data_IF_652717237245
#
_entry.id   IF_652717237245
#
_cell.length_a   1.000
_cell.length_b   1.000
_cell.length_c   1.000
_cell.angle_alpha   90.00
_cell.angle_beta   90.00
_cell.angle_gamma   90.00
#
_symmetry.space_group_name_H-M   'P 1'
#
loop_
_entity.id
_entity.type
_entity.pdbx_description
1 polymer ?
#
# COMPACT_ATOMS: atom_id res chain seq x y z
N UNK A 1 7.38 -18.07 -12.89
CA UNK A 1 8.83 -17.45 -12.22
C UNK A 1 9.26 -17.78 -10.97
N UNK A 2 8.00 -17.33 -9.76
CA UNK A 2 8.88 -17.00 -8.78
C UNK A 2 8.77 -18.52 -7.91
N UNK A 3 8.00 -19.40 -8.89
CA UNK A 3 8.19 -21.19 -7.94
C UNK A 3 9.61 -21.73 -8.68
N UNK A 4 10.67 -21.24 -9.19
CA UNK A 4 11.56 -21.39 -9.62
C UNK A 4 12.94 -20.67 -8.72
N UNK A 5 12.05 -19.98 -7.88
CA UNK A 5 13.35 -19.30 -7.22
C UNK A 5 13.94 -20.03 -6.13
N UNK A 6 15.03 -20.01 -5.17
CA UNK A 6 15.46 -20.47 -3.95
C UNK A 6 14.72 -19.93 -2.84
N UNK A 7 14.89 -20.63 -1.55
CA UNK A 7 14.68 -19.47 -0.42
C UNK A 7 15.19 -18.50 -0.32
N UNK A 8 17.16 -18.99 -0.24
CA UNK A 8 17.59 -17.55 -0.21
C UNK A 8 17.00 -16.38 -1.09
N UNK A 9 16.80 -16.88 -2.22
CA UNK A 9 16.53 -16.09 -3.23
C UNK A 9 15.25 -14.82 -3.26
N UNK A 10 14.13 -15.95 -2.55
CA UNK A 10 12.34 -15.53 -1.68
C UNK A 10 12.62 -14.61 -0.52
N UNK A 11 13.80 -15.22 0.25
CA UNK A 11 13.88 -14.09 1.25
C UNK A 11 13.88 -12.20 0.95
N UNK A 12 14.81 -12.27 -0.51
CA UNK A 12 15.19 -11.12 -0.70
C UNK A 12 13.75 -10.68 -1.90
N UNK A 13 12.75 -10.96 -1.57
CA UNK A 13 11.44 -10.70 -2.68
C UNK A 13 10.50 -10.11 -1.08
N UNK A 14 10.10 -8.46 -1.70
CA UNK A 14 9.13 -8.14 -1.56
C UNK A 14 8.42 -7.77 -2.07
N UNK A 15 6.86 -8.07 -1.75
CA UNK A 15 5.72 -7.52 -2.14
C UNK A 15 4.89 -6.66 -1.60
N UNK A 16 4.47 -5.97 -2.73
CA UNK A 16 4.18 -4.28 -2.25
C UNK A 16 2.54 -4.68 -2.57
N UNK A 17 1.71 -4.97 -0.88
CA UNK A 17 0.17 -5.38 -1.00
C UNK A 17 -0.54 -4.67 -1.53
N UNK A 18 -0.31 -2.93 -1.24
CA UNK A 18 -1.59 -1.76 -1.19
C UNK A 18 -1.34 -1.06 -2.53
N UNK A 19 -0.68 -0.92 -3.78
CA UNK A 19 -0.40 0.03 -4.82
C UNK A 19 -1.33 0.80 -5.14
N UNK A 20 -0.83 2.22 -5.14
CA UNK A 20 -1.65 3.33 -4.91
C UNK A 20 -1.54 3.74 -6.05
N UNK A 21 -0.61 3.40 -7.26
CA UNK A 21 -0.62 3.86 -8.72
C UNK A 21 -1.35 3.25 -9.29
N UNK A 22 -1.99 4.42 -10.45
CA UNK A 22 -2.22 3.67 -11.49
C UNK A 22 -2.00 2.36 -12.28
N UNK A 23 -2.86 0.98 -12.37
CA UNK A 23 -2.47 -0.16 -12.78
C UNK A 23 -2.35 0.41 -14.79
N UNK A 24 -0.53 0.14 -14.58
CA UNK A 24 -0.07 0.35 -16.16
C UNK A 24 0.33 1.43 -16.83
N UNK A 25 0.30 2.37 -15.48
CA UNK A 25 0.69 4.03 -15.79
C UNK A 25 1.71 4.15 -16.13
N UNK A 26 1.71 4.70 -17.59
CA UNK A 26 3.03 4.83 -18.82
C UNK A 26 3.47 6.18 -18.50
N UNK A 27 2.98 7.07 -17.53
CA UNK A 27 3.87 8.17 -17.05
C UNK A 27 4.86 8.21 -15.90
N UNK A 28 4.84 6.63 -15.12
CA UNK A 28 5.00 6.45 -14.00
C UNK A 28 6.53 6.82 -13.95
N UNK A 29 7.70 6.19 -14.78
CA UNK A 29 8.77 6.44 -14.92
C UNK A 29 9.33 8.39 -14.58
N UNK A 30 8.20 8.86 -14.89
CA UNK A 30 8.88 10.88 -15.19
C UNK A 30 7.91 11.38 -14.05
N UNK A 31 6.85 10.56 -13.51
CA UNK A 31 6.43 10.99 -12.29
C UNK A 31 7.22 10.89 -10.94
N UNK A 32 7.93 9.47 -10.97
CA UNK A 32 9.06 8.87 -10.26
C UNK A 32 10.39 9.82 -9.91
N UNK A 33 10.78 10.31 -11.26
CA UNK A 33 12.08 11.02 -11.45
C UNK A 33 11.70 12.92 -11.25
N UNK A 34 10.80 13.40 -11.28
CA UNK A 34 10.12 14.48 -10.84
C UNK A 34 10.43 14.78 -9.00
N UNK A 35 9.49 13.59 -8.69
CA UNK A 35 9.60 13.45 -7.29
C UNK A 35 10.73 13.27 -6.85
N UNK A 36 11.55 12.37 -7.08
CA UNK A 36 12.66 12.34 -6.64
C UNK A 36 13.87 13.54 -6.90
N UNK A 37 13.47 14.54 -7.91
CA UNK A 37 14.59 15.57 -8.18
C UNK A 37 13.91 16.58 -6.86
N UNK A 38 12.45 17.00 -6.55
CA UNK A 38 11.72 17.68 -5.88
C UNK A 38 12.42 17.12 -4.31
N UNK A 39 12.45 16.08 -4.18
CA UNK A 39 13.20 15.48 -2.59
C UNK A 39 14.53 15.53 -2.67
N UNK A 40 15.46 15.88 -3.09
CA UNK A 40 16.71 16.30 -3.71
C UNK A 40 16.46 18.00 -3.44
N UNK A 41 15.63 18.88 -3.22
CA UNK A 41 15.77 20.33 -3.45
C UNK A 41 15.70 20.81 -4.78
N UNK A 42 15.73 20.01 -5.57
CA UNK A 42 15.78 20.65 -7.44
C UNK A 42 14.45 21.56 -7.46
N UNK A 43 14.72 22.14 -8.09
CA UNK A 43 13.51 23.39 -8.32
C UNK A 43 13.20 22.50 -9.98
N UNK A 44 12.04 21.86 -10.08
CA UNK A 44 11.51 21.22 -11.43
C UNK A 44 10.34 21.70 -11.12
N UNK A 45 9.26 21.58 -12.49
CA UNK A 45 7.65 21.68 -12.41
C UNK A 45 7.02 20.79 -11.82
N UNK A 46 5.63 21.01 -10.83
CA UNK A 46 5.31 19.81 -10.62
C UNK A 46 4.92 19.00 -11.08
N UNK A 47 4.65 17.73 -10.75
CA UNK A 47 4.36 16.80 -11.65
C UNK A 47 2.41 16.51 -11.35
N UNK A 48 1.29 16.49 -12.62
CA UNK A 48 0.29 16.47 -12.44
C UNK A 48 0.12 14.70 -12.74
N UNK A 49 -0.64 14.25 -11.74
CA UNK A 49 -1.30 12.58 -12.22
C UNK A 49 -1.95 12.70 -13.17
N UNK A 50 -1.73 11.42 -13.94
CA UNK A 50 -2.49 11.02 -15.26
C UNK A 50 -3.79 10.59 -15.01
N UNK A 51 -3.72 9.75 -14.13
CA UNK A 51 -4.65 8.43 -13.54
C UNK A 51 -6.10 9.26 -13.92
N UNK A 52 -7.02 8.34 -15.09
CA UNK A 52 -8.27 9.00 -15.37
C UNK A 52 -9.16 9.63 -14.18
N UNK A 53 -8.85 8.89 -12.82
CA UNK A 53 -9.40 9.62 -11.34
C UNK A 53 -8.30 10.15 -10.59
N UNK A 54 -7.24 10.56 -10.62
CA UNK A 54 -6.46 11.24 -9.76
C UNK A 54 -7.23 12.46 -9.06
N UNK A 55 -8.13 12.90 -9.15
CA UNK A 55 -8.71 14.13 -8.91
C UNK A 55 -9.92 13.63 -7.45
N UNK A 56 -9.87 12.24 -7.92
CA UNK A 56 -10.53 11.75 -6.20
C UNK A 56 -10.05 11.31 -5.21
N UNK A 57 -8.73 11.40 -5.89
CA UNK A 57 -7.86 11.05 -4.39
C UNK A 57 -7.85 9.63 -4.36
N UNK A 58 -7.20 8.76 -3.25
CA UNK A 58 -6.80 7.37 -2.99
C UNK A 58 -7.68 7.07 -2.12
N UNK A 59 -8.58 5.98 -1.86
CA UNK A 59 -9.07 5.25 -1.09
C UNK A 59 -9.07 3.82 -1.07
N UNK A 60 -9.58 3.63 0.45
CA UNK A 60 -9.02 1.96 0.45
C UNK A 60 -9.73 0.87 -0.72
N UNK A 61 -10.73 1.28 -0.66
CA UNK A 61 -11.53 0.49 -2.25
C UNK A 61 -10.94 0.72 -3.05
N UNK A 62 -10.41 1.59 -3.81
CA UNK A 62 -9.66 1.82 -4.80
C UNK A 62 -8.66 1.33 -4.86
N UNK A 63 -7.49 0.95 -3.64
CA UNK A 63 -6.75 -0.38 -3.99
C UNK A 63 -7.06 -1.04 -4.14
N UNK A 64 -8.28 -1.79 -3.27
CA UNK A 64 -8.59 -2.89 -3.96
C UNK A 64 -9.18 -3.66 -4.82
N UNK A 65 -9.65 -2.50 -5.61
CA UNK A 65 -10.09 -2.43 -6.96
C UNK A 65 -8.63 -2.53 -8.29
N UNK A 66 -7.56 -2.25 -7.58
CA UNK A 66 -5.75 -2.63 -8.63
C UNK A 66 -5.96 -3.85 -8.64
N UNK A 67 -5.25 -4.33 -9.92
CA UNK A 67 -5.04 -5.45 -10.40
C UNK A 67 -3.75 -6.09 -9.45
N UNK A 68 -3.25 -5.16 -9.24
CA UNK A 68 -1.95 -5.91 -8.35
C UNK A 68 -2.22 -5.96 -7.07
N UNK A 69 -3.40 -5.33 -6.71
CA UNK A 69 -3.55 -5.50 -4.91
C UNK A 69 -3.54 -7.00 -4.80
N UNK A 70 -2.48 -7.25 -3.25
CA UNK A 70 -2.35 -8.30 -3.01
C UNK A 70 -3.30 -8.50 -1.50
N UNK A 71 -4.18 -9.26 -1.29
CA UNK A 71 -5.46 -9.80 -0.24
C UNK A 71 -4.62 -10.28 0.90
N UNK A 72 -5.32 -10.42 2.22
CA UNK A 72 -5.02 -11.29 3.03
C UNK A 72 -4.84 -12.69 2.40
N UNK A 73 -5.97 -12.93 1.93
CA UNK A 73 -6.51 -14.49 1.40
C UNK A 73 -4.88 -14.89 0.17
N UNK A 74 -4.86 -13.72 -0.46
CA UNK A 74 -3.54 -14.18 -1.14
C UNK A 74 -2.33 -14.38 -0.60
N UNK A 75 -2.30 -13.46 0.71
CA UNK A 75 -0.79 -13.76 1.07
C UNK A 75 -0.82 -15.44 1.72
N UNK A 76 -1.61 -15.52 2.77
CA UNK A 76 -2.08 -16.86 3.17
C UNK A 76 -2.25 -17.88 2.56
N UNK A 77 -2.82 -18.11 1.52
CA UNK A 77 -3.57 -19.15 0.47
C UNK A 77 -2.32 -19.75 -0.84
N UNK A 78 -1.46 -18.17 -1.15
CA UNK A 78 -0.32 -18.37 -2.40
C UNK A 78 1.05 -18.01 -2.20
N UNK A 79 1.28 -16.80 -1.65
CA UNK A 79 2.56 -16.33 -1.30
C UNK A 79 3.32 -17.24 0.06
N UNK A 80 2.43 -17.34 1.14
CA UNK A 80 3.24 -17.44 2.29
C UNK A 80 3.45 -19.30 1.81
N UNK A 81 2.45 -20.34 1.27
CA UNK A 81 2.63 -21.57 0.75
C UNK A 81 4.00 -21.57 -0.10
N UNK A 82 4.33 -21.46 -1.01
CA UNK A 82 5.26 -20.31 -2.02
C UNK A 82 6.59 -20.08 -1.12
N UNK A 83 6.52 -20.18 0.16
CA UNK A 83 7.66 -19.43 1.10
C UNK A 83 8.14 -18.41 1.07
N UNK A 84 7.29 -17.05 0.46
CA UNK A 84 7.58 -15.74 0.76
C UNK A 84 7.18 -15.47 1.99
N UNK A 85 8.01 -14.50 2.80
CA UNK A 85 7.38 -13.52 3.72
C UNK A 85 7.75 -12.27 3.82
N UNK A 86 7.81 -11.30 3.30
CA UNK A 86 7.96 -9.85 2.96
C UNK A 86 6.94 -9.00 2.43
N UNK A 87 6.49 -8.88 3.27
CA UNK A 87 5.20 -8.31 2.70
C UNK A 87 4.90 -6.55 2.59
N UNK A 88 5.03 -5.50 1.93
CA UNK A 88 5.19 -4.40 2.07
C UNK A 88 3.65 -4.06 1.79
N UNK A 89 3.05 -2.58 3.04
CA UNK A 89 2.02 -1.86 2.83
C UNK A 89 3.20 -0.66 2.64
N UNK A 90 1.99 -0.02 1.55
CA UNK A 90 2.49 1.40 1.33
C UNK A 90 1.62 2.45 2.58
N UNK A 91 2.18 3.69 2.72
CA UNK A 91 1.72 4.16 4.01
C UNK A 91 1.83 5.77 3.32
N UNK A 92 3.23 5.97 3.56
CA UNK A 92 4.31 7.34 3.01
C UNK A 92 3.00 8.42 2.33
N UNK A 93 2.44 9.19 2.28
CA UNK A 93 1.61 9.93 1.60
C UNK A 93 0.07 9.91 1.32
N UNK A 94 -0.59 8.83 1.81
CA UNK A 94 -1.67 8.64 2.18
C UNK A 94 -2.62 8.62 3.28
N UNK A 95 -1.40 9.25 4.14
CA UNK A 95 -2.13 9.83 5.58
C UNK A 95 -2.98 8.99 6.64
N UNK A 96 -2.58 9.38 7.39
CA UNK A 96 -3.17 8.24 9.11
C UNK A 96 -4.12 7.60 9.23
N UNK A 97 -5.53 8.07 8.38
CA UNK A 97 -6.82 7.51 8.74
C UNK A 97 -6.50 5.90 7.20
N UNK A 98 -5.93 6.26 6.37
CA UNK A 98 -5.77 5.60 5.29
C UNK A 98 -4.50 4.30 5.52
N UNK A 99 -3.56 4.65 6.54
CA UNK A 99 -2.82 3.63 6.97
C UNK A 99 -3.27 2.82 7.82
N UNK A 100 -4.09 3.20 8.69
CA UNK A 100 -4.66 2.53 9.93
C UNK A 100 -5.37 1.65 9.14
N UNK A 101 -6.75 1.69 8.03
CA UNK A 101 -7.31 0.89 7.32
C UNK A 101 -6.60 0.21 6.63
N UNK A 102 -5.08 -0.04 6.05
CA UNK A 102 -4.63 -0.66 5.73
C UNK A 102 -3.76 -1.81 6.90
N UNK A 103 -3.82 -1.04 8.11
CA UNK A 103 -2.97 -1.84 9.32
C UNK A 103 -4.40 -2.67 9.54
N UNK A 104 -5.25 -2.39 9.72
CA UNK A 104 -6.47 -3.29 10.53
C UNK A 104 -6.87 -4.73 9.16
N UNK A 105 -6.60 -3.97 8.12
CA UNK A 105 -6.95 -5.34 7.56
C UNK A 105 -5.68 -6.14 7.25
N UNK A 106 -4.37 -6.04 7.43
CA UNK A 106 -3.67 -6.94 6.92
C UNK A 106 -3.21 -7.66 8.33
N UNK A 107 -3.32 -6.73 9.58
CA UNK A 107 -2.72 -7.36 10.70
C UNK A 107 -3.76 -7.37 11.82
N UNK A 108 -4.97 -7.75 11.71
CA UNK A 108 -6.36 -7.59 12.67
C UNK A 108 -6.90 -8.36 12.14
N UNK A 109 -7.28 -9.32 12.60
CA UNK A 109 -8.40 -10.44 12.16
C UNK A 109 -9.53 -9.99 12.41
N UNK A 110 -10.29 -10.21 11.17
CA UNK A 110 -11.53 -10.05 10.95
C UNK A 110 -13.06 -9.34 12.21
N UNK A 111 -12.71 -10.82 12.99
CA UNK A 111 -13.83 -10.14 14.28
C UNK A 111 -13.44 -8.95 15.09
N UNK A 112 -12.13 -8.56 15.05
CA UNK A 112 -11.68 -7.57 15.68
C UNK A 112 -11.77 -6.55 15.62
N UNK A 113 -11.48 -6.08 14.09
CA UNK A 113 -11.03 -4.70 13.66
C UNK A 113 -12.06 -3.86 14.02
N UNK A 114 -13.81 -4.18 14.52
CA UNK A 114 -14.46 -3.25 14.72
C UNK A 114 -14.33 -2.57 15.91
N UNK A 115 -13.77 -3.16 17.21
CA UNK A 115 -13.02 -2.95 18.50
C UNK A 115 -12.24 -2.06 18.09
N UNK A 116 -11.25 -2.59 17.56
CA UNK A 116 -9.81 -1.59 17.71
C UNK A 116 -10.34 -0.43 16.68
N UNK A 117 -10.57 -0.23 15.83
CA UNK A 117 -11.68 1.13 15.32
C UNK A 117 -12.27 1.76 16.12
N UNK A 118 -12.91 1.24 17.47
CA UNK A 118 -13.68 2.07 18.15
C UNK A 118 -12.62 2.47 18.85
N UNK A 119 -11.56 2.20 19.61
CA UNK A 119 -10.67 2.44 20.76
C UNK A 119 -10.20 3.12 20.06
N UNK A 120 -9.56 3.07 19.12
CA UNK A 120 -8.81 4.14 18.55
C UNK A 120 -9.49 5.75 18.08
N UNK A 121 -11.02 5.50 18.12
CA UNK A 121 -11.67 6.40 17.75
C UNK A 121 -12.01 7.00 18.86
N UNK A 122 -12.40 6.82 19.79
CA UNK A 122 -12.46 7.03 21.81
C UNK A 122 -11.32 7.25 21.64
N UNK A 123 -10.34 6.98 21.63
CA UNK A 123 -8.97 7.98 22.31
C UNK A 123 -8.56 9.09 21.51
N UNK A 124 -8.63 9.34 20.43
CA UNK A 124 -8.45 9.95 19.72
C UNK A 124 -9.51 11.32 19.85
N UNK A 125 -11.09 10.74 20.25
CA UNK A 125 -11.94 11.87 20.72
C UNK A 125 -11.60 12.87 22.19
N UNK A 126 -11.04 11.47 22.93
CA UNK A 126 -10.69 11.53 24.62
C UNK A 126 -9.44 12.47 24.87
N UNK A 127 -9.25 12.76 23.33
CA UNK A 127 -7.48 13.60 23.32
C UNK A 127 -6.04 12.74 24.40
N UNK A 128 -6.06 11.57 24.16
CA UNK A 128 -5.16 10.32 24.61
C UNK A 128 -4.40 9.85 23.96
N UNK A 129 -3.80 10.85 22.93
CA UNK A 129 -2.74 10.42 22.31
C UNK A 129 -1.65 11.68 21.73
#
# INVERSE_FOLDING_TARGET
>A
KLDKLTDKEKDKVEFLCNECCWFGCYDRKNCYEIVSRQNLGEDCPDHVCVAPDSQSGYRFSKAMENPAFISVDDIRNTYMPMGFSNFKIEGRGLGSALVLEFLLYYMTKPEYQIHVREDIYLDNMLDLF
#
